data_IF_999787116925
#
_entry.id   IF_999787116925
#
_cell.length_a   1.000
_cell.length_b   1.000
_cell.length_c   1.000
_cell.angle_alpha   90.00
_cell.angle_beta   90.00
_cell.angle_gamma   90.00
#
_symmetry.space_group_name_H-M   'P 1'
#
loop_
_entity.id
_entity.type
_entity.pdbx_description
1 polymer ?
#
# COMPACT_ATOMS: atom_id res chain seq x y z
N UNK A 1 -38.64 52.37 -8.87
CA UNK A 1 -38.78 50.97 -8.18
C UNK A 1 -38.37 49.79 -9.51
N UNK A 2 -37.72 50.24 -10.18
CA UNK A 2 -38.09 48.86 -11.38
C UNK A 2 -36.77 48.20 -12.11
N UNK A 3 -35.64 49.27 -11.19
CA UNK A 3 -33.97 48.57 -11.51
C UNK A 3 -33.02 47.36 -10.49
N UNK A 4 -33.99 47.67 -9.55
CA UNK A 4 -33.49 46.45 -8.79
C UNK A 4 -33.99 44.76 -8.99
N UNK A 5 -35.04 44.98 -9.39
CA UNK A 5 -35.72 43.31 -9.84
C UNK A 5 -34.28 43.08 -10.82
N UNK A 6 -34.27 44.20 -12.27
CA UNK A 6 -33.26 43.42 -13.14
C UNK A 6 -32.40 43.24 -12.64
N UNK A 7 -31.80 43.76 -11.69
CA UNK A 7 -30.23 43.24 -11.31
C UNK A 7 -29.64 41.92 -10.05
N UNK A 8 -31.18 41.77 -9.26
CA UNK A 8 -31.60 40.12 -8.81
C UNK A 8 -31.43 39.04 -9.46
N UNK A 9 -32.20 39.61 -10.79
CA UNK A 9 -32.25 38.40 -11.34
C UNK A 9 -31.14 38.35 -12.34
N UNK A 10 -30.03 39.01 -12.47
CA UNK A 10 -28.92 39.06 -13.22
C UNK A 10 -28.01 38.44 -12.30
N UNK A 11 -28.24 38.48 -11.00
CA UNK A 11 -27.52 37.98 -9.86
C UNK A 11 -27.79 35.86 -9.56
N UNK A 12 -28.90 36.11 -9.57
CA UNK A 12 -29.65 34.80 -9.61
C UNK A 12 -29.25 33.74 -10.58
N UNK A 13 -29.00 34.24 -12.10
CA UNK A 13 -28.68 33.82 -13.08
C UNK A 13 -27.51 33.68 -13.12
N UNK A 14 -26.24 34.58 -12.85
CA UNK A 14 -24.84 34.01 -12.56
C UNK A 14 -24.28 33.13 -11.69
N UNK A 15 -25.45 33.00 -9.93
CA UNK A 15 -25.31 31.92 -9.16
C UNK A 15 -25.15 30.34 -9.93
N UNK A 16 -26.36 30.49 -10.46
CA UNK A 16 -27.54 29.29 -11.14
C UNK A 16 -26.28 28.73 -11.64
N UNK A 17 -25.61 29.13 -12.62
CA UNK A 17 -24.39 28.99 -13.67
C UNK A 17 -23.26 28.75 -13.16
N UNK A 18 -22.93 29.23 -12.12
CA UNK A 18 -21.96 29.30 -10.87
C UNK A 18 -21.96 27.48 -10.31
N UNK A 19 -22.69 27.57 -9.73
CA UNK A 19 -23.59 25.72 -9.04
C UNK A 19 -23.35 25.15 -9.83
N UNK A 20 -24.17 25.12 -11.24
CA UNK A 20 -24.04 23.83 -12.07
C UNK A 20 -22.51 23.98 -12.86
N UNK A 21 -21.77 24.76 -12.93
CA UNK A 21 -20.39 24.51 -13.01
C UNK A 21 -19.51 23.70 -12.18
N UNK A 22 -19.93 24.44 -10.82
CA UNK A 22 -19.33 23.77 -9.38
C UNK A 22 -19.72 22.21 -9.59
N UNK A 23 -21.14 22.14 -9.80
CA UNK A 23 -21.51 20.55 -9.70
C UNK A 23 -21.18 19.37 -10.62
N UNK A 24 -20.78 20.46 -11.64
CA UNK A 24 -20.34 19.09 -12.85
C UNK A 24 -18.91 19.08 -12.78
N UNK A 25 -18.05 19.55 -12.61
CA UNK A 25 -16.50 19.42 -11.30
C UNK A 25 -16.62 18.64 -11.01
N UNK A 26 -17.26 18.65 -9.83
CA UNK A 26 -17.54 17.45 -9.12
C UNK A 26 -17.44 16.17 -9.38
N UNK A 27 -18.00 15.89 -10.50
CA UNK A 27 -18.91 14.79 -10.50
C UNK A 27 -17.83 13.82 -11.35
N UNK A 28 -16.95 14.93 -12.48
CA UNK A 28 -15.59 14.74 -13.30
C UNK A 28 -14.85 13.61 -12.59
N UNK A 29 -14.23 14.55 -11.13
CA UNK A 29 -13.27 14.31 -10.67
C UNK A 29 -13.54 13.44 -9.25
N UNK A 30 -14.82 12.59 -8.64
CA UNK A 30 -15.20 11.73 -8.46
C UNK A 30 -14.81 10.66 -8.83
N UNK A 31 -15.79 10.78 -10.25
CA UNK A 31 -15.61 9.46 -11.13
C UNK A 31 -14.18 8.80 -11.37
N UNK A 32 -13.08 9.74 -11.23
CA UNK A 32 -11.57 9.69 -12.30
C UNK A 32 -11.09 8.75 -10.79
N UNK A 33 -10.97 9.39 -9.53
CA UNK A 33 -11.00 8.85 -7.91
C UNK A 33 -11.13 7.55 -8.04
N UNK A 34 -12.37 6.93 -8.09
CA UNK A 34 -13.02 5.51 -7.70
C UNK A 34 -12.24 5.12 -8.91
N UNK A 35 -12.34 5.31 -10.47
CA UNK A 35 -11.67 4.32 -11.12
C UNK A 35 -10.65 3.85 -10.90
N UNK A 36 -9.68 5.14 -10.53
CA UNK A 36 -8.23 4.83 -10.36
C UNK A 36 -7.81 3.78 -9.33
N UNK A 37 -8.61 3.73 -7.85
CA UNK A 37 -9.03 2.93 -6.88
C UNK A 37 -9.71 1.65 -7.33
N UNK A 38 -10.54 1.73 -8.54
CA UNK A 38 -11.01 0.29 -8.68
C UNK A 38 -10.01 -0.20 -9.79
N UNK A 39 -9.21 0.02 -10.51
CA UNK A 39 -8.04 -0.41 -11.31
C UNK A 39 -7.13 -0.92 -10.58
N UNK A 40 -6.55 -0.12 -9.62
CA UNK A 40 -5.45 -0.36 -8.76
C UNK A 40 -6.02 -1.62 -7.63
N UNK A 41 -7.52 -1.36 -7.42
CA UNK A 41 -8.04 -2.56 -6.13
C UNK A 41 -8.13 -3.96 -7.40
N UNK A 42 -8.62 -3.85 -8.66
CA UNK A 42 -8.46 -5.01 -9.62
C UNK A 42 -7.49 -5.94 -10.11
N UNK A 43 -6.15 -5.35 -10.03
CA UNK A 43 -4.72 -5.84 -9.98
C UNK A 43 -4.15 -6.77 -9.07
N UNK A 44 -4.82 -6.51 -7.74
CA UNK A 44 -4.34 -7.37 -6.84
C UNK A 44 -5.03 -7.24 -5.60
N UNK A 45 -6.29 -7.87 -5.00
CA UNK A 45 -6.66 -8.19 -4.32
C UNK A 45 -7.60 -9.12 -4.22
N UNK A 46 -8.52 -9.54 -3.19
CA UNK A 46 -9.79 -10.58 -2.98
C UNK A 46 -10.73 -10.19 -3.83
N UNK A 47 -11.16 -8.65 -4.34
CA UNK A 47 -12.03 -8.55 -5.66
C UNK A 47 -11.03 -9.33 -6.88
N UNK A 48 -10.19 -8.76 -7.16
CA UNK A 48 -9.28 -9.52 -8.29
C UNK A 48 -9.25 -11.20 -8.16
N UNK A 49 -9.61 -11.58 -6.89
CA UNK A 49 -9.57 -13.30 -7.20
C UNK A 49 -11.07 -13.66 -7.45
N UNK A 50 -11.86 -13.40 -6.65
CA UNK A 50 -13.34 -13.69 -7.41
C UNK A 50 -13.71 -13.31 -8.25
N UNK A 51 -13.19 -12.19 -9.06
CA UNK A 51 -13.13 -11.82 -10.24
C UNK A 51 -12.78 -12.61 -11.64
N UNK A 52 -12.00 -13.48 -10.89
CA UNK A 52 -11.37 -14.39 -12.27
C UNK A 52 -12.42 -15.85 -12.44
N UNK A 53 -13.25 -15.78 -11.15
CA UNK A 53 -14.44 -17.43 -11.72
C UNK A 53 -15.84 -16.89 -11.30
N UNK A 54 -16.81 -15.10 -11.23
CA UNK A 54 -17.66 -14.56 -11.12
C UNK A 54 -17.55 -13.68 -12.01
N UNK A 55 -18.64 -13.83 -13.63
CA UNK A 55 -18.46 -12.74 -14.03
C UNK A 55 -20.51 -11.89 -13.69
N UNK A 56 -19.90 -10.46 -13.39
CA UNK A 56 -21.11 -9.73 -12.62
C UNK A 56 -22.38 -9.96 -13.62
N UNK A 57 -23.33 -9.85 -13.23
CA UNK A 57 -25.05 -10.22 -14.32
C UNK A 57 -25.26 -8.51 -14.67
N UNK A 58 -25.37 -7.63 -13.38
CA UNK A 58 -25.01 -6.09 -13.48
C UNK A 58 -23.83 -5.62 -12.70
N UNK A 59 -24.26 -3.88 -12.98
CA UNK A 59 -23.82 -3.02 -12.34
C UNK A 59 -23.95 -3.53 -10.80
N UNK A 60 -25.11 -3.24 -10.36
CA UNK A 60 -24.83 -3.53 -8.44
C UNK A 60 -24.63 -4.27 -8.21
N UNK A 61 -24.68 -5.28 -8.92
CA UNK A 61 -23.58 -6.69 -8.12
C UNK A 61 -22.49 -6.77 -8.40
N UNK A 62 -22.12 -6.14 -9.37
CA UNK A 62 -19.99 -5.62 -9.52
C UNK A 62 -19.66 -5.14 -8.08
N UNK A 63 -21.07 -3.85 -7.63
CA UNK A 63 -20.34 -2.80 -6.92
C UNK A 63 -20.56 -3.68 -5.10
N UNK A 64 -21.50 -4.51 -5.57
CA UNK A 64 -21.81 -5.09 -4.18
C UNK A 64 -21.07 -5.99 -3.73
N UNK A 65 -20.37 -6.68 -5.03
CA UNK A 65 -18.82 -7.73 -4.62
C UNK A 65 -17.37 -7.01 -4.55
N UNK A 66 -17.88 -5.70 -4.74
CA UNK A 66 -16.18 -4.93 -4.84
C UNK A 66 -16.49 -4.44 -3.15
N UNK A 67 -17.32 -4.13 -2.55
CA UNK A 67 -18.04 -3.98 -1.49
C UNK A 67 -17.61 -4.87 -0.46
N UNK A 68 -18.05 -6.43 -0.44
CA UNK A 68 -17.83 -7.30 0.13
C UNK A 68 -16.67 -7.42 0.11
N UNK A 69 -16.13 -7.84 -1.16
CA UNK A 69 -14.52 -7.95 -1.03
C UNK A 69 -13.78 -6.94 -0.27
N UNK A 70 -14.11 -5.41 -0.46
CA UNK A 70 -13.11 -4.27 0.47
C UNK A 70 -13.58 -4.29 1.73
N UNK A 71 -14.54 -5.27 2.49
CA UNK A 71 -14.59 -5.06 3.76
C UNK A 71 -13.87 -6.46 4.47
N UNK A 72 -13.59 -7.29 3.45
CA UNK A 72 -12.54 -8.69 4.13
C UNK A 72 -11.23 -9.11 4.21
N UNK A 73 -10.96 -7.23 2.79
CA UNK A 73 -9.49 -7.49 2.69
C UNK A 73 -8.47 -6.96 3.74
N UNK A 74 -8.51 -6.27 4.53
CA UNK A 74 -7.93 -5.45 6.02
C UNK A 74 -7.62 -7.12 6.77
N UNK A 75 -9.13 -7.78 6.63
CA UNK A 75 -8.84 -9.21 7.90
C UNK A 75 -7.54 -10.26 7.06
N UNK A 76 -8.14 -10.10 5.53
CA UNK A 76 -7.06 -10.98 4.76
C UNK A 76 -5.70 -10.71 5.00
N UNK A 77 -4.99 -9.51 4.49
CA UNK A 77 -4.21 -8.38 4.47
C UNK A 77 -3.51 -9.27 6.67
N UNK A 78 -3.78 -8.87 7.01
CA UNK A 78 -3.28 -9.14 8.47
C UNK A 78 -2.78 -10.78 8.36
N UNK A 79 -4.08 -11.31 8.18
CA UNK A 79 -3.56 -12.88 8.19
C UNK A 79 -2.70 -13.37 7.47
N UNK A 80 -2.72 -13.17 6.30
CA UNK A 80 -1.40 -13.28 5.20
C UNK A 80 -0.09 -12.56 6.04
N UNK A 81 -0.14 -11.70 6.35
CA UNK A 81 1.28 -10.93 7.07
C UNK A 81 1.50 -11.57 8.03
N UNK A 82 0.63 -11.99 9.04
CA UNK A 82 0.97 -12.93 10.33
C UNK A 82 1.53 -14.25 9.73
N UNK A 83 1.18 -14.94 8.67
CA UNK A 83 1.44 -16.76 7.72
C UNK A 83 2.51 -16.08 7.40
N UNK A 84 2.89 -15.08 6.88
CA UNK A 84 4.32 -15.10 6.11
C UNK A 84 5.34 -14.55 7.18
N UNK A 85 5.27 -14.11 7.92
CA UNK A 85 6.30 -13.97 9.14
C UNK A 85 6.37 -15.08 10.15
N UNK A 86 5.62 -16.05 10.37
CA UNK A 86 5.37 -17.46 10.63
C UNK A 86 6.16 -18.13 10.05
N UNK A 87 6.02 -18.26 8.89
CA UNK A 87 6.39 -18.99 7.70
C UNK A 87 7.52 -19.04 7.28
N UNK A 88 8.36 -17.75 7.31
CA UNK A 88 9.54 -17.32 6.98
C UNK A 88 10.74 -17.87 8.17
N UNK A 89 10.05 -17.53 9.54
CA UNK A 89 10.97 -18.37 10.52
C UNK A 89 11.01 -19.50 10.23
N UNK A 90 9.91 -20.25 10.60
CA UNK A 90 10.28 -21.99 10.40
C UNK A 90 10.88 -22.30 9.01
N UNK A 91 10.78 -21.71 8.39
CA UNK A 91 11.72 -21.76 6.86
C UNK A 91 13.00 -21.35 6.90
N UNK A 92 13.73 -20.60 7.86
CA UNK A 92 14.90 -19.71 8.35
C UNK A 92 15.41 -20.87 9.56
N UNK A 93 14.74 -21.58 10.86
CA UNK A 93 14.66 -22.66 11.15
C UNK A 93 15.18 -24.12 10.57
N UNK A 94 14.46 -24.22 9.45
CA UNK A 94 14.49 -25.45 9.02
C UNK A 94 15.60 -25.62 8.18
N UNK A 95 16.11 -24.34 7.92
CA UNK A 95 17.38 -24.19 6.76
C UNK A 95 18.85 -24.32 7.97
N UNK A 96 18.90 -23.70 8.62
CA UNK A 96 19.62 -24.15 9.79
C UNK A 96 19.67 -25.40 10.47
N UNK A 97 18.39 -26.15 10.47
CA UNK A 97 18.61 -27.98 10.79
C UNK A 97 18.96 -28.77 9.26
N UNK A 98 18.87 -28.08 8.49
CA UNK A 98 19.02 -29.20 7.14
C UNK A 98 20.68 -28.81 7.00
N UNK A 99 21.16 -27.17 7.13
CA UNK A 99 22.31 -27.28 6.06
C UNK A 99 23.36 -27.96 6.97
N UNK A 100 23.47 -28.56 8.20
CA UNK A 100 24.77 -29.42 8.53
C UNK A 100 24.87 -31.04 8.01
N UNK A 101 23.78 -31.19 7.70
CA UNK A 101 23.36 -32.49 7.41
C UNK A 101 23.39 -32.65 5.76
N UNK A 102 23.49 -31.47 4.86
CA UNK A 102 23.82 -31.28 3.45
C UNK A 102 24.87 -31.38 3.16
N UNK A 103 25.13 -32.29 1.80
CA UNK A 103 26.21 -31.68 1.40
C UNK A 103 26.35 -30.25 0.99
N UNK A 104 27.47 -29.59 0.10
CA UNK A 104 27.82 -27.75 -0.36
C UNK A 104 27.20 -28.02 -1.78
N UNK A 105 27.24 -29.25 -2.44
CA UNK A 105 26.22 -29.17 -3.73
C UNK A 105 24.63 -28.96 -3.23
N UNK A 106 24.20 -29.81 -2.35
CA UNK A 106 22.51 -29.34 -2.12
C UNK A 106 22.50 -28.38 -1.67
N UNK A 107 23.28 -27.92 -0.47
CA UNK A 107 23.03 -26.37 -0.38
C UNK A 107 23.25 -25.14 -1.29
N UNK A 108 23.93 -25.60 -1.75
CA UNK A 108 24.00 -24.70 -3.04
C UNK A 108 22.61 -24.54 -3.80
N UNK A 109 21.88 -25.90 -4.24
CA UNK A 109 20.46 -25.85 -5.09
C UNK A 109 19.57 -25.73 -4.65
N UNK A 110 19.63 -25.64 -2.89
CA UNK A 110 18.36 -25.44 -2.21
C UNK A 110 18.44 -23.84 -1.92
N UNK A 111 19.28 -22.93 -1.52
CA UNK A 111 19.54 -21.40 -1.27
C UNK A 111 19.00 -21.05 -1.99
N UNK A 112 18.52 -20.89 -3.13
CA UNK A 112 17.13 -19.90 -4.00
C UNK A 112 16.17 -20.32 -3.75
N UNK A 113 15.65 -21.47 -2.90
CA UNK A 113 14.69 -21.91 -2.29
C UNK A 113 14.12 -21.03 -0.84
N UNK A 114 14.82 -21.38 0.03
CA UNK A 114 15.33 -20.82 1.14
C UNK A 114 15.06 -19.32 1.08
N UNK A 115 16.04 -18.66 0.48
CA UNK A 115 15.86 -17.37 -0.12
C UNK A 115 14.31 -16.49 -0.65
N UNK A 116 14.31 -17.44 -1.64
CA UNK A 116 12.89 -17.09 -1.63
C UNK A 116 11.52 -16.93 -0.58
N UNK A 117 11.93 -18.12 0.54
CA UNK A 117 11.02 -18.23 1.26
C UNK A 117 10.94 -17.07 2.50
N UNK A 118 12.19 -16.38 2.77
CA UNK A 118 12.67 -15.69 3.92
C UNK A 118 13.05 -14.69 3.36
N UNK A 119 13.07 -14.12 2.34
CA UNK A 119 13.35 -12.77 1.84
C UNK A 119 13.05 -11.29 2.54
N UNK A 120 11.83 -11.45 3.44
CA UNK A 120 11.56 -10.05 4.07
C UNK A 120 11.61 -9.89 5.73
N UNK A 121 12.07 -11.40 5.96
CA UNK A 121 12.54 -10.56 7.66
C UNK A 121 14.22 -9.91 7.78
N UNK A 122 14.66 -9.90 6.57
CA UNK A 122 15.89 -9.28 6.36
C UNK A 122 15.96 -8.03 6.54
N UNK A 123 15.01 -7.21 5.69
CA UNK A 123 14.33 -6.04 5.28
C UNK A 123 13.87 -5.51 7.00
N UNK A 124 13.46 -6.29 7.38
CA UNK A 124 12.38 -5.57 8.91
C UNK A 124 13.28 -5.46 10.35
N UNK A 125 14.78 -6.23 10.24
CA UNK A 125 15.54 -5.84 11.20
C UNK A 125 17.03 -5.58 10.67
N UNK A 126 17.00 -5.00 9.24
CA UNK A 126 18.24 -4.53 9.17
C UNK A 126 18.43 -2.35 9.03
N UNK A 127 17.67 -1.87 10.02
CA UNK A 127 17.70 -1.01 10.08
C UNK A 127 17.49 -0.01 11.78
N UNK A 128 18.18 -0.47 12.51
CA UNK A 128 18.26 0.30 13.46
C UNK A 128 19.87 0.55 14.81
N UNK A 129 21.14 -0.07 13.51
CA UNK A 129 22.19 -0.38 14.48
C UNK A 129 23.26 0.17 14.12
N UNK A 130 23.37 0.73 13.05
CA UNK A 130 24.34 1.76 12.17
C UNK A 130 24.49 2.95 12.01
N UNK A 131 24.16 3.96 12.79
CA UNK A 131 24.86 5.33 13.05
C UNK A 131 25.21 5.99 14.42
N UNK A 132 26.00 5.56 15.12
CA UNK A 132 26.22 6.20 16.19
C UNK A 132 28.14 5.60 16.55
N UNK A 133 29.11 5.66 15.81
CA UNK A 133 30.26 5.69 15.91
C UNK A 133 31.38 5.85 15.22
N UNK A 134 31.64 7.61 14.38
CA UNK A 134 32.42 8.10 13.86
C UNK A 134 32.40 9.62 13.83
N UNK A 135 32.44 9.99 14.91
CA UNK A 135 32.74 11.80 15.14
C UNK A 135 32.92 12.11 16.40
N UNK A 136 33.96 11.98 16.50
CA UNK A 136 35.05 12.72 18.02
C UNK A 136 36.33 11.90 17.95
N UNK A 137 37.53 12.63 16.98
CA UNK A 137 38.64 12.61 17.27
C UNK A 137 39.36 14.06 16.59
N UNK A 138 38.64 15.18 16.40
CA UNK A 138 39.62 16.38 15.93
C UNK A 138 39.39 17.47 16.36
N UNK A 139 39.79 18.12 17.64
CA UNK A 139 40.23 19.35 18.00
C UNK A 139 40.65 19.15 19.64
N UNK A 140 41.80 19.74 19.63
CA UNK A 140 42.41 20.72 20.01
C UNK A 140 43.74 20.75 20.77
N UNK A 141 44.53 21.15 20.37
CA UNK A 141 46.19 21.36 20.37
C UNK A 141 46.60 22.49 20.50
N UNK A 142 45.95 23.15 22.02
CA UNK A 142 46.49 24.53 22.13
C UNK A 142 45.78 24.83 23.59
N UNK A 143 47.17 25.24 24.69
CA UNK A 143 46.93 26.33 25.54
C UNK A 143 47.03 25.99 26.80
N UNK A 144 48.17 26.28 27.52
CA UNK A 144 48.77 26.80 28.31
C UNK A 144 48.12 26.23 30.10
N UNK A 145 49.30 26.07 30.66
CA UNK A 145 50.04 25.97 32.19
C UNK A 145 48.90 26.77 32.99
N UNK A 146 49.51 26.80 34.12
CA UNK A 146 50.29 27.81 35.52
C UNK A 146 51.24 26.88 35.74
#
# INVERSE_FOLDING_TARGET
MKLHTKTIFVLLGTLAIGLALGALGQSTMHNRRMEKLTEMRRQGGLYGQIDRYIDPIDQVQQDTLVAISHRHQDRLDKLYKKYRWYRSGFMDSLRTELVPVLDSSQVTALTPWFDRATRRRGAATGDSTSVQSSSESNADSTTSRP
#
